data_IF_042492398059
#
_entry.id   IF_042492398059
#
_cell.length_a   1.000
_cell.length_b   1.000
_cell.length_c   1.000
_cell.angle_alpha   90.00
_cell.angle_beta   90.00
_cell.angle_gamma   90.00
#
_symmetry.space_group_name_H-M   'P 1'
#
loop_
_entity.id
_entity.type
_entity.pdbx_description
1 polymer ?
#
# COMPACT_ATOMS: atom_id res chain seq x y z
N UNK A 1 34.52 -35.87 38.52
CA UNK A 1 32.94 -35.59 38.05
C UNK A 1 32.55 -34.50 37.17
N UNK A 2 32.22 -34.52 36.03
CA UNK A 2 32.82 -33.45 34.89
C UNK A 2 31.00 -33.16 34.07
N UNK A 3 30.61 -32.25 34.96
CA UNK A 3 28.88 -31.79 34.52
C UNK A 3 29.08 -31.44 33.12
N UNK A 4 28.58 -32.16 31.76
CA UNK A 4 28.26 -31.34 30.37
C UNK A 4 26.89 -30.36 30.36
N UNK A 5 27.24 -29.23 30.14
CA UNK A 5 26.18 -28.75 30.29
C UNK A 5 25.42 -28.47 28.76
N UNK A 6 24.74 -29.16 28.19
CA UNK A 6 24.25 -28.83 26.84
C UNK A 6 23.90 -27.38 26.76
N UNK A 7 23.93 -26.68 26.18
CA UNK A 7 23.37 -25.35 26.15
C UNK A 7 22.13 -25.94 24.63
N UNK A 8 21.21 -26.04 24.89
CA UNK A 8 20.10 -26.61 23.53
C UNK A 8 19.75 -25.00 23.27
N UNK A 9 20.35 -24.35 21.52
CA UNK A 9 19.54 -23.47 21.23
C UNK A 9 18.69 -23.42 20.40
N UNK A 10 17.42 -23.45 20.88
CA UNK A 10 16.10 -23.07 20.16
C UNK A 10 16.53 -22.14 18.85
N UNK A 11 16.80 -22.70 17.94
CA UNK A 11 16.97 -21.76 16.62
C UNK A 11 15.78 -21.75 16.70
N UNK A 12 14.41 -20.30 16.77
CA UNK A 12 13.46 -19.83 16.74
C UNK A 12 13.23 -19.73 14.89
N UNK A 13 12.70 -20.39 14.02
CA UNK A 13 13.04 -20.48 12.44
C UNK A 13 11.65 -19.60 12.94
N UNK A 14 11.92 -18.14 12.53
CA UNK A 14 10.46 -17.36 12.07
C UNK A 14 9.69 -18.02 10.70
N UNK A 15 9.09 -18.70 10.63
CA UNK A 15 8.93 -18.71 9.42
C UNK A 15 8.21 -17.40 8.91
N UNK A 16 8.29 -17.31 7.37
CA UNK A 16 7.82 -16.34 6.43
C UNK A 16 6.67 -15.87 6.87
N UNK A 17 6.22 -14.87 7.70
CA UNK A 17 4.78 -14.52 7.98
C UNK A 17 3.91 -14.80 6.36
N UNK A 18 2.98 -15.51 5.89
CA UNK A 18 2.29 -15.30 5.12
C UNK A 18 2.00 -13.81 5.15
N UNK A 19 1.69 -13.13 3.49
CA UNK A 19 1.77 -11.49 3.65
C UNK A 19 0.27 -11.66 3.75
N UNK A 20 -0.76 -11.53 4.97
CA UNK A 20 -2.21 -11.77 4.68
C UNK A 20 -2.31 -10.78 4.26
N UNK A 21 -3.56 -11.34 3.50
CA UNK A 21 -4.03 -9.91 1.92
C UNK A 21 -4.49 -8.91 3.18
N UNK A 22 -4.45 -7.35 2.58
CA UNK A 22 -4.81 -6.81 3.45
C UNK A 22 -6.23 -6.79 3.55
N UNK A 23 -6.64 -7.17 5.15
CA UNK A 23 -8.83 -6.84 5.27
C UNK A 23 -8.70 -5.38 5.70
N UNK A 24 -10.32 -4.95 4.85
CA UNK A 24 -10.52 -3.78 5.60
C UNK A 24 -11.37 -4.77 6.74
N UNK A 25 -10.72 -3.65 8.15
CA UNK A 25 -11.33 -3.99 9.69
C UNK A 25 -12.27 -3.06 9.54
N UNK A 26 -13.24 -3.16 10.75
CA UNK A 26 -14.86 -2.85 11.25
C UNK A 26 -14.23 -1.43 10.90
N UNK A 27 -13.65 -0.81 11.42
CA UNK A 27 -13.51 0.72 11.02
C UNK A 27 -13.92 1.40 9.35
N UNK A 28 -12.30 0.60 8.67
CA UNK A 28 -12.02 0.77 7.36
C UNK A 28 -13.91 0.54 7.30
N UNK A 29 -14.15 -0.68 6.93
CA UNK A 29 -15.73 -0.66 6.71
C UNK A 29 -16.94 0.36 6.97
N UNK A 30 -16.42 0.57 7.96
CA UNK A 30 -17.55 1.85 8.38
C UNK A 30 -17.20 2.95 8.01
N UNK A 31 -16.35 3.94 7.43
CA UNK A 31 -16.14 4.66 6.71
C UNK A 31 -16.24 4.55 5.66
N UNK A 32 -15.91 3.69 4.57
CA UNK A 32 -16.36 3.43 2.99
C UNK A 32 -18.31 3.22 3.35
N UNK A 33 -18.73 2.53 4.17
CA UNK A 33 -20.24 2.62 4.30
C UNK A 33 -21.05 4.04 4.03
N UNK A 34 -20.28 4.71 5.41
CA UNK A 34 -20.78 5.92 5.57
C UNK A 34 -20.48 7.15 4.69
N UNK A 35 -19.66 7.39 4.32
CA UNK A 35 -18.47 8.47 3.54
C UNK A 35 -18.47 8.43 2.02
N UNK A 36 -18.07 6.92 1.39
CA UNK A 36 -18.08 6.50 0.44
C UNK A 36 -19.63 5.40 -0.03
N UNK A 37 -20.72 5.41 0.07
CA UNK A 37 -21.37 4.56 -0.12
C UNK A 37 -21.76 4.15 -1.62
N UNK A 38 -21.56 5.35 -2.68
CA UNK A 38 -21.69 5.67 -3.79
C UNK A 38 -20.01 4.96 -4.40
N UNK A 39 -19.25 4.25 -3.47
CA UNK A 39 -18.22 3.42 -4.42
C UNK A 39 -18.06 2.42 -3.66
N UNK A 40 -16.99 1.40 -4.47
CA UNK A 40 -16.96 0.16 -4.84
C UNK A 40 -15.40 -0.21 -4.72
N UNK A 41 -14.78 -1.34 -4.31
CA UNK A 41 -13.77 -1.75 -4.48
C UNK A 41 -13.22 -1.55 -6.58
N UNK A 42 -12.37 -0.95 -6.45
CA UNK A 42 -12.37 -1.15 -8.51
C UNK A 42 -12.03 -2.31 -8.68
N UNK A 43 -12.24 -2.31 -10.12
CA UNK A 43 -12.22 -3.97 -10.60
C UNK A 43 -10.82 -3.50 -11.64
N UNK A 44 -10.19 -4.25 -11.27
CA UNK A 44 -8.61 -5.19 -12.30
C UNK A 44 -8.95 -5.78 -12.98
N UNK A 45 -8.66 -5.29 -14.37
CA UNK A 45 -8.10 -5.86 -15.52
C UNK A 45 -7.25 -7.44 -15.32
N UNK A 46 -8.13 -7.84 -15.94
CA UNK A 46 -7.47 -9.50 -15.93
C UNK A 46 -5.59 -9.63 -16.20
N UNK A 47 -5.15 -8.99 -17.05
CA UNK A 47 -3.96 -8.49 -17.40
C UNK A 47 -2.95 -8.33 -16.37
N UNK A 48 -3.24 -7.42 -15.20
CA UNK A 48 -2.34 -6.84 -14.31
C UNK A 48 -2.95 -7.82 -13.49
N UNK A 49 -3.99 -8.74 -12.94
CA UNK A 49 -4.00 -9.81 -12.43
C UNK A 49 -3.04 -11.13 -12.40
N UNK A 50 -2.82 -10.87 -13.57
CA UNK A 50 -2.03 -12.17 -14.07
C UNK A 50 -0.50 -11.63 -13.72
N UNK A 51 -0.49 -10.26 -14.17
CA UNK A 51 0.95 -9.36 -14.22
C UNK A 51 1.58 -9.90 -12.33
N UNK A 52 0.61 -9.67 -11.39
CA UNK A 52 0.94 -9.71 -9.87
C UNK A 52 1.30 -11.10 -10.03
N UNK A 53 0.24 -12.48 -10.23
CA UNK A 53 0.52 -13.79 -9.98
C UNK A 53 2.01 -13.98 -10.34
N UNK A 54 1.89 -13.75 -11.95
CA UNK A 54 3.40 -14.42 -12.79
C UNK A 54 4.59 -13.66 -11.96
N UNK A 55 4.90 -12.19 -11.28
CA UNK A 55 5.83 -11.99 -10.46
C UNK A 55 5.40 -12.20 -9.23
N UNK A 56 4.99 -12.86 -8.14
CA UNK A 56 4.78 -13.03 -7.35
C UNK A 56 4.47 -11.94 -6.42
N UNK A 57 3.80 -11.11 -6.74
CA UNK A 57 3.35 -9.63 -6.47
C UNK A 57 2.31 -10.21 -4.94
N UNK A 58 2.20 -10.47 -4.01
CA UNK A 58 1.68 -10.68 -2.57
C UNK A 58 0.36 -9.97 -2.54
N UNK A 59 0.29 -8.54 -2.61
CA UNK A 59 -0.20 -7.61 -2.56
C UNK A 59 -1.58 -7.82 -3.52
N UNK A 60 -2.99 -7.12 -3.43
CA UNK A 60 -4.12 -6.95 -4.27
C UNK A 60 -3.53 -5.73 -5.30
N UNK A 61 -3.64 -5.45 -6.71
CA UNK A 61 -3.47 -4.36 -7.22
C UNK A 61 -4.42 -3.38 -6.73
N UNK A 62 -5.82 -3.37 -6.07
CA UNK A 62 -6.80 -2.28 -5.85
C UNK A 62 -6.45 -1.96 -4.19
N UNK A 63 -5.67 -3.23 -3.26
CA UNK A 63 -5.52 -2.31 -2.06
C UNK A 63 -4.20 -3.18 -1.68
N UNK A 64 -3.78 -1.94 -1.01
CA UNK A 64 -2.14 -2.23 -0.15
C UNK A 64 -2.54 -1.86 1.39
N UNK A 65 -1.32 -2.41 1.72
CA UNK A 65 -1.38 -1.83 3.42
C UNK A 65 0.36 -1.56 3.63
N UNK A 66 0.39 -0.89 4.48
CA UNK A 66 1.66 -0.31 4.74
C UNK A 66 1.58 0.95 5.91
N UNK A 67 2.97 1.41 6.48
CA UNK A 67 2.80 2.71 7.58
C UNK A 67 3.37 3.76 6.46
N UNK A 68 2.40 4.62 5.68
CA UNK A 68 2.32 5.69 5.40
C UNK A 68 3.14 6.83 5.68
N UNK A 69 2.87 7.20 6.88
CA UNK A 69 2.74 8.36 7.78
C UNK A 69 4.04 8.37 8.77
N UNK A 70 4.39 7.27 9.02
CA UNK A 70 5.83 6.64 9.66
C UNK A 70 5.54 6.76 11.36
N UNK A 71 4.17 6.48 11.92
CA UNK A 71 3.71 6.26 13.25
C UNK A 71 3.69 5.13 13.89
N UNK A 72 4.05 3.89 13.02
CA UNK A 72 4.20 2.43 13.44
C UNK A 72 2.79 1.74 13.23
N UNK A 73 2.03 2.69 12.48
CA UNK A 73 0.74 1.62 12.55
C UNK A 73 0.05 1.28 11.13
N UNK A 74 -0.33 0.54 11.12
CA UNK A 74 -0.68 -0.19 9.58
C UNK A 74 -1.99 1.08 9.29
N UNK A 75 -1.41 1.40 8.04
CA UNK A 75 -2.45 2.29 7.32
C UNK A 75 -3.35 1.14 5.96
N UNK A 76 -4.01 1.95 4.88
CA UNK A 76 -4.46 1.18 4.38
C UNK A 76 -4.62 2.14 3.04
N UNK A 77 -4.47 1.70 1.69
CA UNK A 77 -4.60 2.29 0.82
C UNK A 77 -5.46 1.38 -0.40
N UNK A 78 -7.10 2.06 -0.89
CA UNK A 78 -7.58 1.47 -1.64
C UNK A 78 -8.55 2.25 -2.67
N UNK A 79 -8.18 1.43 -3.92
CA UNK A 79 -8.97 1.93 -5.30
C UNK A 79 -9.93 1.82 -5.08
N UNK A 80 -10.75 3.02 -5.50
CA UNK A 80 -12.40 2.71 -5.57
C UNK A 80 -13.00 3.40 -6.91
N UNK A 81 -13.82 2.22 -7.28
CA UNK A 81 -14.61 2.56 -8.24
C UNK A 81 -16.16 3.43 -7.85
N UNK A 82 -16.72 4.56 -8.56
CA UNK A 82 -18.19 5.07 -8.36
C UNK A 82 -18.79 3.74 -9.45
N UNK A 83 -19.89 3.40 -8.34
CA UNK A 83 -20.97 2.19 -8.55
C UNK A 83 -21.77 2.22 -9.96
N UNK A 84 -21.96 4.10 -10.50
CA UNK A 84 -22.60 4.23 -11.43
C UNK A 84 -21.96 4.83 -13.08
N UNK A 85 -20.60 4.68 -12.51
CA UNK A 85 -19.64 5.80 -13.29
C UNK A 85 -18.34 4.75 -13.28
N UNK A 86 -18.21 3.42 -14.03
CA UNK A 86 -16.87 2.82 -13.95
C UNK A 86 -15.58 3.30 -13.98
N UNK A 87 -15.93 4.38 -15.04
CA UNK A 87 -14.46 5.34 -15.37
C UNK A 87 -13.82 6.37 -14.12
N UNK A 88 -14.59 6.87 -12.64
CA UNK A 88 -14.04 7.66 -12.10
C UNK A 88 -13.74 6.58 -10.75
N UNK A 89 -12.41 7.42 -10.72
CA UNK A 89 -11.86 6.29 -9.65
C UNK A 89 -11.15 7.60 -9.32
N UNK A 90 -10.85 6.86 -7.43
CA UNK A 90 -9.84 7.45 -6.45
C UNK A 90 -9.16 6.09 -5.91
N UNK A 91 -8.19 6.84 -5.37
CA UNK A 91 -7.06 6.35 -4.62
C UNK A 91 -7.49 6.66 -2.92
N UNK A 92 -8.43 6.35 -2.42
CA UNK A 92 -8.15 6.53 -0.71
C UNK A 92 -7.67 6.13 -0.22
N UNK A 93 -6.81 6.82 0.68
CA UNK A 93 -5.89 6.39 2.02
C UNK A 93 -6.41 6.63 2.92
N UNK A 94 -6.11 5.34 3.97
CA UNK A 94 -7.09 5.47 5.36
C UNK A 94 -5.86 5.58 6.52
N UNK A 95 -5.36 6.54 6.78
CA UNK A 95 -4.16 6.62 7.93
C UNK A 95 -4.83 6.04 9.04
N UNK A 96 -4.43 5.14 10.02
CA UNK A 96 -4.72 4.57 10.95
C UNK A 96 -4.56 5.69 12.11
N UNK A 97 -5.32 6.19 12.93
CA UNK A 97 -5.52 6.80 14.03
C UNK A 97 -6.15 7.06 15.19
N UNK A 98 -5.77 6.54 16.11
CA UNK A 98 -5.96 6.12 17.31
C UNK A 98 -6.91 4.64 17.15
N UNK A 99 -8.52 4.82 17.55
CA UNK A 99 -9.09 3.96 17.23
C UNK A 99 -9.93 3.37 15.81
N UNK A 100 -9.41 4.53 14.97
CA UNK A 100 -9.95 5.06 13.91
C UNK A 100 -9.27 5.22 12.91
N UNK A 101 -9.70 5.64 11.41
CA UNK A 101 -9.12 6.11 10.33
C UNK A 101 -8.74 7.60 10.16
N UNK A 102 -7.88 8.59 9.67
CA UNK A 102 -8.37 9.63 8.63
C UNK A 102 -8.38 9.36 7.64
N UNK A 103 -9.37 10.09 6.46
CA UNK A 103 -9.43 9.42 5.16
C UNK A 103 -9.01 10.52 4.32
N UNK A 104 -7.70 9.86 3.37
CA UNK A 104 -7.28 11.19 1.88
C UNK A 104 -7.85 10.64 0.93
N UNK A 105 -8.50 11.08 0.33
CA UNK A 105 -8.56 10.91 -1.56
C UNK A 105 -7.35 11.19 -2.34
N UNK A 106 -7.06 10.74 -3.13
CA UNK A 106 -5.60 11.38 -3.85
C UNK A 106 -5.95 10.24 -5.51
N UNK A 107 -5.72 11.15 -6.20
CA UNK A 107 -5.55 10.81 -8.09
C UNK A 107 -5.25 9.32 -7.74
N UNK A 108 -6.25 8.11 -8.53
CA UNK A 108 -5.74 7.42 -8.83
C UNK A 108 -5.80 6.80 -10.40
N UNK A 109 -4.65 5.94 -10.21
CA UNK A 109 -4.09 5.07 -11.61
C UNK A 109 -4.91 3.99 -11.71
N UNK A 110 -4.77 2.65 -13.09
CA UNK A 110 -4.86 1.20 -12.95
C UNK A 110 -4.74 0.49 -11.52
N UNK A 111 -3.61 0.65 -10.74
CA UNK A 111 -3.20 -0.67 -10.06
C UNK A 111 -1.89 0.04 -8.84
N UNK A 112 -1.74 -0.17 -7.47
CA UNK A 112 -1.26 -0.34 -6.63
C UNK A 112 -0.42 -0.84 -6.17
N UNK A 113 1.04 -0.95 -5.78
CA UNK A 113 1.89 -1.06 -4.81
C UNK A 113 2.16 -0.64 -4.19
N UNK A 114 3.05 -1.06 -3.00
CA UNK A 114 3.95 -0.87 -1.92
C UNK A 114 5.17 -0.42 -2.07
N UNK A 115 6.00 0.44 -1.60
CA UNK A 115 7.04 0.76 -1.82
C UNK A 115 7.61 0.99 -0.26
N UNK A 116 8.72 0.19 -0.13
CA UNK A 116 9.14 0.26 1.58
C UNK A 116 10.35 1.24 1.55
N UNK A 117 9.76 1.36 2.81
CA UNK A 117 11.32 2.45 3.56
C UNK A 117 12.79 1.89 3.37
N UNK A 118 13.16 3.18 3.26
CA UNK A 118 14.56 2.87 2.70
C UNK A 118 15.11 2.44 1.28
N UNK A 119 13.88 1.68 0.54
CA UNK A 119 14.16 1.91 -0.81
C UNK A 119 14.38 3.25 -1.51
N UNK A 120 14.99 2.91 -3.06
CA UNK A 120 15.87 3.99 -3.68
C UNK A 120 14.72 4.49 -4.91
N UNK A 121 14.34 5.89 -4.74
CA UNK A 121 13.30 6.48 -5.92
C UNK A 121 13.89 7.47 -6.64
N UNK A 122 13.79 7.43 -7.98
CA UNK A 122 13.87 8.70 -8.94
C UNK A 122 13.11 9.72 -9.14
N UNK A 123 13.00 10.68 -9.41
CA UNK A 123 12.18 11.40 -9.33
C UNK A 123 11.99 12.06 -10.74
N UNK A 124 11.21 11.90 -11.55
CA UNK A 124 11.48 12.32 -12.82
C UNK A 124 11.30 13.71 -13.40
N UNK A 125 10.64 14.40 -12.43
CA UNK A 125 10.20 15.88 -12.93
C UNK A 125 11.51 16.98 -12.50
N UNK A 126 12.26 16.02 -11.77
CA UNK A 126 13.71 17.15 -10.71
C UNK A 126 14.88 16.23 -11.06
N UNK A 127 14.78 15.12 -11.51
CA UNK A 127 15.93 14.28 -12.04
C UNK A 127 16.67 13.81 -10.65
N UNK A 128 15.87 13.55 -9.63
CA UNK A 128 16.78 13.77 -8.65
C UNK A 128 16.61 12.46 -7.78
N UNK A 129 17.40 11.62 -7.38
CA UNK A 129 17.59 10.43 -6.73
C UNK A 129 17.43 10.85 -5.42
N UNK A 130 16.27 9.93 -4.43
CA UNK A 130 16.42 9.94 -2.78
C UNK A 130 15.62 8.68 -2.38
N UNK A 131 15.71 8.23 -1.65
CA UNK A 131 15.37 7.06 -0.41
C UNK A 131 13.83 7.25 0.26
N UNK A 132 13.30 6.76 0.19
CA UNK A 132 11.49 6.96 1.02
C UNK A 132 12.30 6.85 2.55
N UNK A 133 11.43 7.40 2.93
CA UNK A 133 11.81 8.04 4.51
C UNK A 133 11.11 7.02 5.22
N UNK A 134 9.69 6.94 4.56
CA UNK A 134 8.52 6.03 5.12
C UNK A 134 8.29 4.95 4.17
N UNK A 135 6.98 3.86 4.40
CA UNK A 135 6.47 3.27 3.16
C UNK A 135 5.93 4.60 2.44
N UNK A 136 5.84 4.03 1.12
CA UNK A 136 4.77 4.64 0.05
C UNK A 136 4.19 3.96 -0.46
N UNK A 137 3.12 4.99 -1.47
CA UNK A 137 1.90 4.04 -2.25
C UNK A 137 2.42 4.63 -3.71
N UNK A 138 2.70 3.40 -4.67
CA UNK A 138 2.97 3.62 -5.87
C UNK A 138 1.98 3.32 -6.98
N UNK A 139 0.93 4.67 -7.29
CA UNK A 139 -0.17 4.36 -7.81
C UNK A 139 0.55 4.43 -9.56
N UNK A 140 0.00 3.43 -10.33
CA UNK A 140 0.57 3.07 -11.96
C UNK A 140 -0.22 2.95 -12.87
N UNK A 141 -0.48 3.79 -13.99
CA UNK A 141 -1.21 3.43 -15.45
C UNK A 141 -0.20 1.65 -15.87
N UNK A 142 -0.81 0.97 -15.98
CA UNK A 142 -0.65 -0.53 -16.47
C UNK A 142 0.41 -0.47 -17.27
N UNK A 143 1.91 -0.58 -17.98
CA UNK A 143 2.93 -0.53 -18.69
C UNK A 143 2.98 1.02 -19.04
N UNK A 144 2.97 1.89 -18.53
CA UNK A 144 3.26 3.01 -18.82
C UNK A 144 4.05 4.36 -17.90
N UNK A 145 3.22 4.47 -16.66
CA UNK A 145 3.72 5.44 -15.84
C UNK A 145 3.75 4.89 -14.54
N UNK A 146 3.92 5.47 -13.20
CA UNK A 146 3.80 5.67 -11.96
C UNK A 146 4.07 6.30 -11.41
N UNK A 147 3.41 6.80 -10.35
CA UNK A 147 3.32 7.99 -9.64
C UNK A 147 3.59 7.71 -8.01
N UNK A 148 4.34 8.00 -7.42
CA UNK A 148 4.53 7.36 -5.86
C UNK A 148 3.99 8.31 -4.86
N UNK A 149 2.81 8.40 -4.23
CA UNK A 149 2.86 9.42 -3.30
C UNK A 149 3.41 8.97 -2.02
N UNK A 150 4.26 10.03 -1.33
CA UNK A 150 5.10 10.07 -0.38
C UNK A 150 4.59 10.90 0.63
N UNK A 151 4.15 10.63 2.29
CA UNK A 151 4.18 11.34 3.55
C UNK A 151 5.06 12.71 3.97
N UNK A 152 4.59 13.75 3.48
CA UNK A 152 5.86 15.13 4.10
C UNK A 152 5.11 16.22 4.35
N UNK A 153 5.10 16.55 5.60
CA UNK A 153 4.78 17.83 6.48
C UNK A 153 3.08 17.75 6.63
N UNK A 154 2.69 16.73 7.12
CA UNK A 154 1.40 16.47 7.28
C UNK A 154 0.26 16.35 5.86
N UNK A 155 1.01 16.03 4.56
CA UNK A 155 0.21 15.28 3.50
C UNK A 155 1.11 14.74 3.11
N UNK A 156 0.32 14.18 1.46
CA UNK A 156 0.70 13.44 0.87
C UNK A 156 0.84 14.27 -0.54
N UNK A 157 2.56 14.20 -0.58
CA UNK A 157 2.98 14.65 -2.08
C UNK A 157 3.39 13.76 -2.97
N UNK A 158 2.93 14.20 -4.48
CA UNK A 158 2.73 13.30 -5.34
C UNK A 158 4.28 13.20 -5.87
N UNK A 159 4.73 12.34 -6.53
CA UNK A 159 6.20 12.22 -7.52
C UNK A 159 5.95 11.69 -8.56
N UNK A 160 6.47 11.60 -9.98
CA UNK A 160 6.54 10.84 -10.60
C UNK A 160 7.79 10.08 -10.62
N UNK A 161 7.39 8.60 -10.54
CA UNK A 161 8.46 7.93 -10.05
C UNK A 161 9.23 6.66 -11.43
N UNK A 162 8.16 6.94 -12.32
CA UNK A 162 8.37 5.88 -13.53
C UNK A 162 7.49 6.61 -15.01
N UNK A 163 8.70 6.34 -15.68
CA UNK A 163 8.00 6.97 -17.04
C UNK A 163 7.99 5.81 -18.55
#
# INVERSE_FOLDING_TARGET
>A
MKLFFAIFILAFMSLPSEAQKPELDKAARSILARQFSSWGPAEIRKEIVEYYNVNRIWEQPNRIAGDWNGDGRRDLAVLLQHKREASRRILLVLLRSGRGYSPYILESDDCLMSIKKGEAGYDFETGRKFRYRNDAIFSYIFEKAGTSYIWEKNRFRRIVTSD
#
